data_IF_959356578320
#
_entry.id   IF_959356578320
#
_cell.length_a   1.000
_cell.length_b   1.000
_cell.length_c   1.000
_cell.angle_alpha   90.00
_cell.angle_beta   90.00
_cell.angle_gamma   90.00
#
_symmetry.space_group_name_H-M   'P 1'
#
loop_
_entity.id
_entity.type
_entity.pdbx_description
1 polymer ?
#
# COMPACT_ATOMS: atom_id res chain seq x y z
N UNK A 1 -39.24 -14.62 0.57
CA UNK A 1 -38.78 -14.62 -0.82
C UNK A 1 -36.97 -14.20 -1.15
N UNK A 2 -36.23 -15.46 -1.82
CA UNK A 2 -34.54 -14.76 -2.12
C UNK A 2 -33.99 -14.28 -2.66
N UNK A 3 -34.03 -13.40 -3.46
CA UNK A 3 -33.31 -12.45 -4.60
C UNK A 3 -32.57 -13.18 -4.93
N UNK A 4 -31.87 -13.80 -6.05
CA UNK A 4 -30.73 -14.38 -6.15
C UNK A 4 -30.10 -13.28 -6.99
N UNK A 5 -28.59 -12.87 -6.72
CA UNK A 5 -27.83 -11.71 -7.24
C UNK A 5 -26.48 -12.85 -7.58
N UNK A 6 -26.55 -12.58 -9.23
CA UNK A 6 -25.49 -12.82 -9.78
C UNK A 6 -24.40 -12.06 -9.33
N UNK A 7 -22.90 -12.32 -8.77
CA UNK A 7 -21.98 -11.96 -8.63
C UNK A 7 -21.02 -12.41 -9.70
N UNK A 8 -20.20 -11.36 -10.36
CA UNK A 8 -18.78 -11.78 -11.45
C UNK A 8 -17.74 -12.51 -10.78
N UNK A 9 -17.06 -13.57 -11.87
CA UNK A 9 -15.95 -14.02 -10.89
C UNK A 9 -14.86 -13.20 -10.40
N UNK A 10 -14.53 -13.28 -9.41
CA UNK A 10 -13.74 -12.55 -8.25
C UNK A 10 -12.41 -13.40 -8.21
N UNK A 11 -11.15 -12.44 -9.15
CA UNK A 11 -10.04 -13.31 -8.48
C UNK A 11 -9.08 -12.03 -8.73
N UNK A 12 -8.02 -12.25 -7.77
CA UNK A 12 -6.59 -11.01 -8.02
C UNK A 12 -5.80 -11.61 -8.17
N UNK A 13 -4.25 -11.17 -8.62
CA UNK A 13 -2.85 -11.31 -8.89
C UNK A 13 -2.19 -10.02 -8.35
N UNK A 14 -1.57 -10.73 -7.24
CA UNK A 14 -0.52 -9.30 -6.68
C UNK A 14 0.88 -9.94 -7.03
N UNK A 15 2.02 -8.90 -7.74
CA UNK A 15 3.35 -8.90 -8.04
C UNK A 15 4.13 -8.38 -7.30
N UNK A 16 5.56 -8.87 -7.24
CA UNK A 16 6.54 -8.09 -6.44
C UNK A 16 7.90 -8.10 -6.70
N UNK A 17 8.59 -6.89 -7.20
CA UNK A 17 9.91 -7.26 -6.73
C UNK A 17 10.77 -6.29 -5.80
N UNK A 18 11.62 -6.93 -5.71
CA UNK A 18 12.27 -6.32 -4.17
C UNK A 18 13.77 -6.62 -4.52
N UNK A 19 15.17 -5.43 -4.84
CA UNK A 19 16.10 -5.41 -4.80
C UNK A 19 16.93 -4.80 -3.60
N UNK A 20 18.13 -5.49 -3.65
CA UNK A 20 18.49 -4.91 -2.29
C UNK A 20 20.36 -4.61 -2.81
N UNK A 21 20.93 -3.67 -2.46
CA UNK A 21 21.72 -3.20 -2.69
C UNK A 21 22.42 -2.41 -1.50
N UNK A 22 23.61 -1.79 -1.85
CA UNK A 22 24.63 -1.60 -0.80
C UNK A 22 25.10 -2.36 0.62
N UNK A 23 25.75 -3.46 -0.10
CA UNK A 23 25.95 -4.60 0.83
C UNK A 23 24.32 -4.88 1.97
N UNK A 24 23.71 -4.53 1.22
CA UNK A 24 22.12 -4.46 2.00
C UNK A 24 21.73 -3.63 2.88
N UNK A 25 22.27 -2.43 2.88
CA UNK A 25 21.90 -1.35 3.84
C UNK A 25 21.10 -0.69 3.25
N UNK A 26 20.65 -0.78 1.59
CA UNK A 26 19.41 -0.16 0.96
C UNK A 26 18.90 -1.12 0.14
N UNK A 27 17.21 -1.18 0.12
CA UNK A 27 16.37 -2.09 -0.37
C UNK A 27 15.59 -0.93 -1.32
N UNK A 28 15.22 -1.34 -2.55
CA UNK A 28 13.90 -0.84 -3.34
C UNK A 28 13.07 -1.61 -3.77
N UNK A 29 11.96 -1.69 -3.26
CA UNK A 29 10.37 -2.45 -3.72
C UNK A 29 9.68 -1.68 -4.39
N UNK A 30 9.03 -2.98 -5.26
CA UNK A 30 7.90 -2.35 -6.52
C UNK A 30 7.47 -3.60 -6.16
N UNK A 31 5.89 -3.24 -5.71
CA UNK A 31 4.71 -3.69 -5.73
C UNK A 31 3.69 -3.04 -6.56
N UNK A 32 2.83 -4.41 -7.23
CA UNK A 32 1.56 -4.57 -8.11
C UNK A 32 0.25 -4.85 -7.67
N UNK A 33 -0.27 -4.61 -7.09
CA UNK A 33 -1.62 -5.09 -6.12
C UNK A 33 -3.12 -4.76 -7.62
N UNK A 34 -3.47 -5.92 -7.54
CA UNK A 34 -5.18 -6.58 -8.27
C UNK A 34 -4.28 -6.46 -9.87
N UNK A 35 -3.32 -6.78 -10.21
CA UNK A 35 -2.19 -6.47 -11.72
C UNK A 35 -3.44 -6.32 -12.65
N UNK A 36 -4.63 -7.54 -12.84
CA UNK A 36 -5.69 -7.05 -13.87
C UNK A 36 -6.78 -6.39 -13.60
N UNK A 37 -7.11 -5.70 -12.37
CA UNK A 37 -8.35 -4.99 -12.11
C UNK A 37 -9.49 -5.75 -11.77
N UNK A 38 -9.61 -6.87 -11.46
CA UNK A 38 -10.64 -7.96 -11.86
C UNK A 38 -11.00 -8.22 -9.80
N UNK A 39 -10.70 -7.62 -8.70
CA UNK A 39 -11.38 -7.31 -7.52
C UNK A 39 -12.47 -6.37 -7.66
N UNK A 40 -13.00 -5.86 -8.59
CA UNK A 40 -13.96 -5.42 -8.40
C UNK A 40 -15.23 -6.14 -9.01
N UNK A 41 -16.33 -6.22 -7.91
CA UNK A 41 -17.71 -6.93 -8.21
C UNK A 41 -18.55 -6.14 -8.78
N UNK A 42 -19.18 -6.56 -10.02
CA UNK A 42 -20.46 -6.67 -10.59
C UNK A 42 -21.01 -7.11 -10.26
N UNK A 43 -22.61 -6.01 -9.57
CA UNK A 43 -23.88 -6.92 -8.65
C UNK A 43 -24.85 -6.75 -9.54
N UNK A 44 -25.53 -7.94 -10.42
CA UNK A 44 -26.50 -7.88 -11.39
C UNK A 44 -27.93 -8.88 -10.81
N UNK A 45 -28.61 -7.89 -10.77
CA UNK A 45 -30.09 -7.96 -10.24
C UNK A 45 -31.17 -8.24 -11.06
N UNK A 46 -32.16 -9.15 -11.52
CA UNK A 46 -33.34 -9.11 -12.34
C UNK A 46 -34.28 -9.64 -11.36
N UNK A 47 -35.28 -8.94 -11.06
CA UNK A 47 -36.19 -9.75 -9.82
C UNK A 47 -37.25 -9.04 -10.78
N UNK A 48 -38.63 -9.70 -10.39
CA UNK A 48 -39.98 -9.68 -11.21
C UNK A 48 -39.89 -7.83 -12.45
N UNK A 49 -39.84 -6.76 -12.11
CA UNK A 49 -40.08 -5.65 -13.11
C UNK A 49 -38.90 -4.72 -13.08
N UNK A 50 -38.19 -5.35 -11.67
CA UNK A 50 -36.44 -4.42 -11.25
C UNK A 50 -35.50 -5.22 -12.31
N UNK A 51 -34.87 -4.28 -13.00
CA UNK A 51 -33.34 -4.47 -13.16
C UNK A 51 -32.27 -3.77 -12.11
N UNK A 52 -31.49 -4.19 -11.12
CA UNK A 52 -30.99 -3.39 -11.17
C UNK A 52 -29.43 -3.88 -11.63
N UNK A 53 -28.40 -3.60 -11.71
CA UNK A 53 -26.64 -3.47 -12.04
C UNK A 53 -26.82 -1.95 -11.05
N UNK A 54 -25.40 -2.63 -10.71
CA UNK A 54 -24.35 -2.17 -9.78
C UNK A 54 -23.25 -2.29 -10.66
N UNK A 55 -22.53 -1.27 -10.06
CA UNK A 55 -20.73 -1.45 -10.54
C UNK A 55 -20.42 -1.22 -9.06
N UNK A 56 -19.12 -2.10 -8.56
CA UNK A 56 -18.48 -1.29 -7.62
C UNK A 56 -16.90 -0.96 -8.19
N UNK A 57 -17.18 0.51 -8.18
CA UNK A 57 -15.29 1.26 -8.15
C UNK A 57 -14.82 0.76 -6.83
N UNK A 58 -13.74 0.19 -7.04
CA UNK A 58 -12.67 -0.99 -5.82
C UNK A 58 -11.36 -0.32 -5.99
N UNK A 59 -11.08 0.49 -5.15
CA UNK A 59 -9.57 1.20 -5.28
C UNK A 59 -8.17 0.17 -4.91
N UNK A 60 -8.70 -1.10 -5.63
CA UNK A 60 -7.15 -2.52 -5.51
C UNK A 60 -6.20 -2.27 -6.04
N UNK A 61 -6.39 -1.85 -7.27
CA UNK A 61 -5.25 -1.55 -8.35
C UNK A 61 -4.38 -0.42 -7.95
N UNK A 62 -3.35 -1.26 -7.61
CA UNK A 62 -2.41 0.33 -7.06
C UNK A 62 -0.83 -0.47 -7.11
N UNK A 63 -0.23 0.68 -7.45
CA UNK A 63 1.46 0.37 -7.60
C UNK A 63 2.56 1.10 -6.40
N UNK A 64 2.89 0.08 -5.88
CA UNK A 64 3.43 1.52 -5.39
C UNK A 64 5.27 0.26 -5.13
N UNK A 65 6.08 2.11 -5.14
CA UNK A 65 7.49 2.05 -5.32
C UNK A 65 7.68 2.33 -3.86
N UNK A 66 8.75 1.25 -2.99
CA UNK A 66 9.29 2.28 -1.87
C UNK A 66 10.63 1.89 -1.94
N UNK A 67 11.33 3.09 -1.22
CA UNK A 67 12.60 2.84 -1.01
C UNK A 67 12.78 2.79 0.64
N UNK A 68 13.76 1.97 1.13
CA UNK A 68 14.61 1.61 2.52
C UNK A 68 15.99 1.93 2.33
N UNK A 69 16.45 2.58 3.62
CA UNK A 69 17.92 2.85 3.45
C UNK A 69 18.25 2.80 4.96
N UNK A 70 19.14 1.60 5.32
CA UNK A 70 19.77 1.30 7.19
C UNK A 70 20.81 2.48 7.06
N UNK A 71 20.76 3.08 8.25
CA UNK A 71 22.22 3.95 8.43
C UNK A 71 22.66 3.09 9.50
N UNK A 72 23.87 2.38 8.84
CA UNK A 72 24.34 1.42 9.95
C UNK A 72 25.48 2.04 10.96
N UNK A 73 25.56 1.77 11.78
CA UNK A 73 26.45 1.85 12.81
C UNK A 73 26.70 3.77 12.95
N UNK A 74 25.30 4.62 12.56
CA UNK A 74 25.02 5.47 12.99
C UNK A 74 25.99 6.16 14.06
N UNK A 75 26.89 6.55 14.51
CA UNK A 75 27.61 7.59 15.72
C UNK A 75 27.21 8.94 15.76
N UNK A 76 25.90 9.17 16.56
CA UNK A 76 25.37 10.44 16.47
C UNK A 76 27.08 11.76 16.83
N UNK A 77 26.94 12.49 15.50
CA UNK A 77 27.96 13.63 16.11
C UNK A 77 28.15 14.28 17.13
N UNK A 78 29.73 14.70 18.02
CA UNK A 78 29.64 14.82 18.96
C UNK A 78 28.17 16.24 19.06
N UNK A 79 27.95 15.77 20.62
CA UNK A 79 27.32 16.60 21.27
C UNK A 79 27.65 18.08 21.06
N UNK A 80 26.89 18.94 19.63
CA UNK A 80 26.96 20.40 20.37
C UNK A 80 26.78 20.72 22.26
N UNK A 81 27.69 20.68 22.52
CA UNK A 81 27.45 21.52 24.48
C UNK A 81 27.01 22.85 24.02
N UNK A 82 25.61 22.37 24.30
CA UNK A 82 24.91 24.01 24.23
C UNK A 82 25.65 24.74 25.22
N UNK A 83 26.03 26.20 25.45
CA UNK A 83 26.14 26.83 25.91
C UNK A 83 24.84 27.61 27.14
N UNK A 84 25.14 26.93 28.19
CA UNK A 84 24.25 27.16 29.17
C UNK A 84 25.01 28.66 30.35
N UNK A 85 25.69 29.35 30.03
CA UNK A 85 26.42 29.76 30.38
C UNK A 85 25.28 31.17 30.06
N UNK A 86 23.71 31.67 29.72
CA UNK A 86 22.94 32.37 29.57
C UNK A 86 22.21 31.98 29.99
N UNK A 87 21.74 30.96 30.83
CA UNK A 87 20.55 30.77 31.57
C UNK A 87 20.75 30.08 33.10
N UNK A 88 21.95 31.18 33.56
CA UNK A 88 22.13 31.51 34.87
C UNK A 88 21.96 30.20 36.11
N UNK A 89 22.03 29.41 35.68
CA UNK A 89 22.48 28.15 36.66
C UNK A 89 24.00 27.71 36.90
N UNK A 90 24.18 28.59 38.48
CA UNK A 90 25.32 28.14 38.70
C UNK A 90 24.54 27.59 40.46
#
# INVERSE_FOLDING_TARGET
MQVLADINTLWRMDAGLKWTFARGAAELRLKADDVFGTWSPGLNTDYASQRLRMDVLSDTRAVTLSFVYRLRNYKPGKERKLDTSRFGTE
#
